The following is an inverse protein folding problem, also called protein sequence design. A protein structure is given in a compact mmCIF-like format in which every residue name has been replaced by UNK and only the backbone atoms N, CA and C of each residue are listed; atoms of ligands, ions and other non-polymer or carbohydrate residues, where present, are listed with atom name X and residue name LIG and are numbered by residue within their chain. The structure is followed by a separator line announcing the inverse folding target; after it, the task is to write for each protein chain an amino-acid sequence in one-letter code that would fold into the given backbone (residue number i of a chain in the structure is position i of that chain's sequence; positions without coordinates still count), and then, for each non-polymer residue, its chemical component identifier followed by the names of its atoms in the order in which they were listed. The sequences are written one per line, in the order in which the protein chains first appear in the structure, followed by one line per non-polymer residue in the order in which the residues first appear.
data_IF_403163188584
#
_entry.id   IF_403163188584
#
_cell.length_a   1.000
_cell.length_b   1.000
_cell.length_c   1.000
_cell.angle_alpha   90.00
_cell.angle_beta   90.00
_cell.angle_gamma   90.00
#
_symmetry.space_group_name_H-M   'P 1'
#
loop_
_entity.id
_entity.type
_entity.pdbx_description
1 polymer ?
#
# COMPACT_ATOMS: atom_id res chain seq x y z
N UNK A 1 -0.28 10.97 9.03
CA UNK A 1 -0.02 10.77 11.09
C UNK A 1 -1.10 11.96 11.38
N UNK A 2 -1.60 12.27 11.73
CA UNK A 2 -2.08 13.19 12.90
C UNK A 2 -1.50 13.16 14.29
N UNK A 3 -0.65 14.36 14.24
CA UNK A 3 0.03 14.21 15.78
C UNK A 3 -1.06 13.66 17.45
N UNK A 4 -2.17 14.44 17.08
CA UNK A 4 -2.83 13.42 18.04
C UNK A 4 -2.84 12.12 18.20
N UNK A 5 -3.00 11.34 16.78
CA UNK A 5 -3.25 9.97 17.37
C UNK A 5 -1.26 9.32 17.67
N UNK A 6 -0.61 10.12 17.70
CA UNK A 6 1.14 9.37 17.68
C UNK A 6 1.00 9.65 19.46
N UNK A 7 -0.02 10.45 19.99
CA UNK A 7 0.77 11.26 21.68
C UNK A 7 -0.67 9.70 22.50
N UNK A 8 -1.38 9.16 21.89
CA UNK A 8 -2.52 8.17 22.77
C UNK A 8 -1.94 6.76 22.48
N UNK A 9 -1.01 6.44 21.50
CA UNK A 9 -0.28 5.06 22.37
C UNK A 9 0.73 5.22 22.87
N UNK A 10 1.58 6.23 23.11
CA UNK A 10 2.66 6.51 24.28
C UNK A 10 1.91 6.86 25.76
N UNK A 11 0.54 7.19 25.65
CA UNK A 11 -0.10 7.45 27.05
C UNK A 11 -0.78 6.23 27.19
N UNK A 12 -1.74 5.52 26.40
CA UNK A 12 -2.18 4.06 26.78
C UNK A 12 -0.89 3.35 27.41
N UNK A 13 0.00 2.86 26.78
CA UNK A 13 0.91 2.39 27.29
C UNK A 13 1.70 2.69 28.42
N UNK A 14 1.96 3.74 29.02
CA UNK A 14 2.24 4.47 30.58
C UNK A 14 1.27 3.84 31.34
N UNK A 15 -0.37 4.05 31.23
CA UNK A 15 -1.48 3.98 31.82
C UNK A 15 -1.22 2.14 31.93
N UNK A 16 -0.51 1.08 31.26
CA UNK A 16 -0.72 0.08 31.30
C UNK A 16 0.87 -0.18 32.09
N UNK A 17 1.72 0.70 32.40
CA UNK A 17 2.93 0.16 33.51
C UNK A 17 4.05 0.21 32.76
N UNK A 18 4.24 0.08 31.30
CA UNK A 18 5.40 0.57 30.73
C UNK A 18 6.03 1.43 30.42
N UNK A 19 7.50 1.65 30.47
CA UNK A 19 8.46 2.65 30.33
C UNK A 19 8.63 2.93 28.96
N UNK A 20 7.94 4.00 28.60
CA UNK A 20 7.70 4.64 27.25
C UNK A 20 8.90 5.99 27.36
N UNK A 21 9.25 6.19 26.33
CA UNK A 21 10.20 7.46 26.18
C UNK A 21 8.97 8.68 25.47
N UNK A 22 9.36 10.13 25.75
CA UNK A 22 8.37 11.27 25.62
C UNK A 22 8.71 11.32 23.70
N UNK A 23 7.53 12.05 23.44
CA UNK A 23 7.63 12.18 21.82
C UNK A 23 8.20 13.87 22.07
N UNK A 24 9.49 14.02 21.48
CA UNK A 24 10.14 14.87 21.03
C UNK A 24 9.46 15.89 19.61
N UNK A 25 9.67 17.27 20.26
CA UNK A 25 9.45 18.40 18.99
C UNK A 25 10.72 17.98 17.96
N UNK A 26 10.85 17.69 16.50
CA UNK A 26 11.71 17.92 15.94
C UNK A 26 11.32 19.55 15.37
N UNK A 27 12.75 19.68 14.96
CA UNK A 27 13.05 21.45 14.55
C UNK A 27 12.45 21.15 13.38
N UNK A 28 11.49 22.55 12.42
CA UNK A 28 10.79 22.64 11.05
C UNK A 28 11.98 22.10 9.86
N UNK A 29 13.36 21.96 9.78
CA UNK A 29 13.71 21.75 9.15
C UNK A 29 14.41 19.82 9.04
N UNK A 30 14.11 19.30 10.12
CA UNK A 30 14.06 18.13 10.58
C UNK A 30 12.98 17.07 9.99
N UNK A 31 11.62 17.54 10.05
CA UNK A 31 10.45 16.93 9.15
C UNK A 31 10.58 16.74 7.83
N UNK A 32 11.15 15.41 7.86
CA UNK A 32 10.85 14.25 6.36
C UNK A 32 9.74 14.33 5.86
N UNK A 33 8.82 14.50 6.14
CA UNK A 33 7.14 13.78 5.77
C UNK A 33 6.04 14.83 6.45
N UNK A 34 4.99 15.54 5.29
CA UNK A 34 4.33 15.94 5.68
C UNK A 34 2.70 15.00 5.23
N UNK A 35 1.71 15.70 6.14
CA UNK A 35 0.42 14.84 5.29
C UNK A 35 -0.44 15.89 5.55
N UNK A 36 -0.91 16.17 4.11
CA UNK A 36 -2.08 17.33 4.17
C UNK A 36 -3.64 16.50 3.22
N UNK A 37 -4.44 16.18 4.99
CA UNK A 37 -5.75 15.40 4.27
C UNK A 37 -6.68 16.64 3.68
N UNK A 38 -6.22 17.81 2.74
CA UNK A 38 -7.43 18.55 2.18
C UNK A 38 -8.01 17.69 1.34
N UNK A 39 -9.19 18.11 0.68
CA UNK A 39 -10.12 17.78 -0.30
C UNK A 39 -9.53 19.29 -1.32
N UNK A 40 -9.68 18.39 -2.48
CA UNK A 40 -8.86 19.47 -4.17
C UNK A 40 -8.03 19.01 -4.18
N UNK A 41 -7.60 18.09 -4.96
CA UNK A 41 -6.25 17.47 -5.15
C UNK A 41 -7.28 16.62 -6.34
N UNK A 42 -6.84 17.00 -7.63
CA UNK A 42 -7.20 17.00 -8.79
C UNK A 42 -5.80 16.34 -9.61
N UNK A 43 -5.33 15.21 -10.37
CA UNK A 43 -4.69 15.07 -11.25
C UNK A 43 -4.90 15.62 -12.80
N UNK A 44 -4.41 16.57 -12.83
CA UNK A 44 -4.50 16.82 -14.76
C UNK A 44 -3.47 16.43 -15.39
N UNK A 45 -2.97 16.09 -17.08
CA UNK A 45 -2.07 16.12 -17.99
C UNK A 45 -2.43 17.60 -18.52
N UNK A 46 -1.18 18.26 -17.89
CA UNK A 46 -0.82 19.49 -18.72
C UNK A 46 0.72 18.98 -19.58
N UNK A 47 0.59 19.45 -21.01
CA UNK A 47 1.46 19.32 -21.81
C UNK A 47 2.07 17.85 -22.17
N UNK A 48 1.38 16.54 -21.59
CA UNK A 48 1.65 15.22 -21.42
C UNK A 48 2.22 14.95 -20.39
N UNK A 49 2.33 15.80 -19.78
CA UNK A 49 3.46 15.32 -17.85
C UNK A 49 1.79 15.32 -17.06
N UNK A 50 1.81 14.45 -16.05
CA UNK A 50 0.59 14.41 -15.02
C UNK A 50 1.17 15.32 -14.14
N UNK A 51 0.68 16.17 -13.57
CA UNK A 51 0.28 17.44 -12.56
C UNK A 51 -0.60 17.38 -11.61
N UNK A 52 -0.01 17.65 -10.44
CA UNK A 52 -1.03 17.74 -9.17
C UNK A 52 -1.71 19.07 -9.10
N UNK A 53 -3.10 19.22 -9.81
CA UNK A 53 -3.36 20.58 -9.34
C UNK A 53 -4.61 20.44 -7.41
N UNK A 54 -4.21 21.27 -7.50
CA UNK A 54 -5.01 22.34 -6.06
C UNK A 54 -5.86 23.16 -6.37
N UNK A 55 -7.07 22.59 -6.39
CA UNK A 55 -8.13 23.62 -6.63
C UNK A 55 -8.60 24.60 -5.05
N UNK A 56 -7.75 24.16 -4.13
CA UNK A 56 -8.42 24.71 -2.89
C UNK A 56 -7.73 26.56 -2.72
N UNK A 57 -7.65 27.43 -3.56
CA UNK A 57 -7.03 28.59 -2.73
C UNK A 57 -5.49 28.82 -3.02
N UNK A 58 -4.70 27.61 -3.12
CA UNK A 58 -3.81 28.55 -3.83
C UNK A 58 -3.30 27.17 -5.85
N UNK A 59 -3.35 28.21 -6.29
CA UNK A 59 -3.16 27.07 -7.72
C UNK A 59 -2.16 27.54 -7.32
N UNK A 60 -1.07 26.05 -7.39
CA UNK A 60 0.13 25.70 -7.46
C UNK A 60 -0.17 23.80 -8.25
N UNK A 61 0.50 24.27 -9.78
CA UNK A 61 0.71 23.00 -10.35
C UNK A 61 2.19 22.46 -9.99
N UNK A 62 2.29 21.09 -9.30
CA UNK A 62 3.20 20.31 -9.03
C UNK A 62 3.39 19.03 -10.05
N UNK A 63 4.70 19.36 -10.80
CA UNK A 63 4.72 18.24 -11.83
C UNK A 63 5.17 17.19 -10.73
N UNK A 64 4.64 16.19 -11.12
CA UNK A 64 4.90 14.33 -10.43
C UNK A 64 4.71 13.73 -11.77
N UNK A 65 5.89 12.71 -11.69
CA UNK A 65 5.96 10.93 -11.97
C UNK A 65 5.22 10.53 -11.16
N UNK A 66 4.03 9.30 -12.17
CA UNK A 66 3.27 8.51 -11.84
C UNK A 66 4.18 7.36 -11.63
N UNK A 67 4.02 6.41 -10.96
CA UNK A 67 4.48 5.12 -11.30
C UNK A 67 3.39 4.02 -11.70
N UNK A 68 1.74 4.58 -11.78
CA UNK A 68 1.09 3.63 -12.54
C UNK A 68 0.06 4.68 -12.86
N UNK A 69 -0.46 4.07 -13.99
CA UNK A 69 -1.35 5.23 -15.19
C UNK A 69 -2.89 5.23 -14.22
N UNK A 70 -2.93 6.32 -14.00
CA UNK A 70 -4.54 6.66 -13.16
C UNK A 70 -5.72 6.95 -14.21
N UNK A 71 -6.06 5.34 -14.68
CA UNK A 71 -7.27 5.95 -15.45
C UNK A 71 -8.48 6.90 -15.19
N UNK A 72 -8.58 7.65 -16.48
CA UNK A 72 -9.56 8.60 -16.98
C UNK A 72 -10.82 8.84 -16.67
N UNK A 73 -11.27 7.20 -16.83
CA UNK A 73 -12.89 6.49 -16.66
C UNK A 73 -13.30 6.64 -15.08
N UNK A 74 -12.23 6.58 -14.60
CA UNK A 74 -12.61 6.39 -12.84
C UNK A 74 -12.61 8.14 -12.25
N UNK A 75 -12.81 8.68 -11.29
CA UNK A 75 -13.22 9.53 -10.95
C UNK A 75 -12.79 9.26 -9.20
N UNK A 76 -11.02 9.16 -9.68
CA UNK A 76 -10.39 8.96 -8.04
C UNK A 76 -10.40 9.92 -7.50
N UNK A 77 -11.10 10.31 -6.65
CA UNK A 77 -11.23 11.84 -5.65
C UNK A 77 -9.76 10.94 -4.48
N UNK A 78 -8.85 12.28 -4.77
CA UNK A 78 -8.15 12.12 -3.48
C UNK A 78 -8.08 12.74 -2.55
N UNK A 79 -8.17 11.89 -1.44
CA UNK A 79 -8.74 12.45 0.22
C UNK A 79 -7.68 12.89 1.01
N UNK A 80 -5.91 12.44 0.94
CA UNK A 80 -4.47 12.37 1.41
C UNK A 80 -3.86 12.56 0.83
N UNK A 81 -2.88 13.34 0.76
CA UNK A 81 -1.12 13.32 0.05
C UNK A 81 -0.43 13.46 1.21
N UNK A 82 0.55 12.29 1.08
CA UNK A 82 1.79 12.28 1.64
C UNK A 82 3.24 12.45 1.17
N UNK A 83 3.24 13.30 1.48
CA UNK A 83 5.08 13.62 1.18
C UNK A 83 5.83 13.31 1.66
N UNK A 84 7.19 12.63 1.79
CA UNK A 84 8.41 12.18 2.09
C UNK A 84 9.59 12.57 1.26
N UNK A 85 10.55 12.56 2.24
CA UNK A 85 11.64 12.50 1.93
C UNK A 85 12.40 11.72 2.08
N UNK A 86 12.93 10.80 1.50
CA UNK A 86 14.02 10.05 1.44
C UNK A 86 15.26 10.20 2.30
N UNK A 87 16.00 9.55 2.62
CA UNK A 87 17.72 9.82 2.80
C UNK A 87 18.36 10.54 1.76
N UNK A 88 17.92 9.52 0.47
CA UNK A 88 18.91 9.96 -0.57
C UNK A 88 18.46 11.11 -1.02
N UNK A 89 17.47 12.09 -0.18
CA UNK A 89 17.32 13.37 -0.59
C UNK A 89 16.16 13.44 -1.70
N UNK A 90 15.70 12.85 -2.01
CA UNK A 90 14.35 12.19 -3.24
C UNK A 90 13.06 12.60 -2.40
N UNK A 91 12.11 13.17 -3.24
CA UNK A 91 10.78 13.47 -2.86
C UNK A 91 9.97 12.41 -3.36
N UNK A 92 9.71 11.79 -2.43
CA UNK A 92 8.15 10.99 -3.00
C UNK A 92 6.49 11.20 -2.45
N UNK A 93 5.74 11.14 -3.31
CA UNK A 93 4.25 11.41 -2.73
C UNK A 93 3.49 10.16 -2.60
N UNK A 94 2.39 10.50 -1.58
CA UNK A 94 1.71 8.79 -1.47
C UNK A 94 0.17 9.62 -1.51
N UNK A 95 -0.54 8.94 -2.28
CA UNK A 95 -1.92 9.55 -2.56
C UNK A 95 -2.84 8.73 -1.93
N UNK A 96 -3.66 8.79 -1.11
CA UNK A 96 -4.83 7.89 -0.15
C UNK A 96 -5.92 8.42 -1.22
N UNK A 97 -6.67 7.21 -2.02
CA UNK A 97 -7.76 7.48 -2.78
C UNK A 97 -8.70 7.17 -2.49
N UNK A 98 -10.01 7.66 -3.08
CA UNK A 98 -11.32 7.69 -2.50
C UNK A 98 -11.96 6.57 -3.88
N UNK A 99 -13.29 5.66 -4.03
CA UNK A 99 -14.41 5.27 -5.16
C UNK A 99 -13.06 5.12 -6.18
N UNK A 100 -12.22 3.87 -5.69
CA UNK A 100 -11.51 2.63 -6.71
C UNK A 100 -12.92 1.83 -6.57
N UNK A 101 -12.85 1.14 -8.00
CA UNK A 101 -13.64 0.26 -8.59
C UNK A 101 -13.20 -0.94 -7.69
N UNK A 102 -13.84 -1.76 -6.86
CA UNK A 102 -13.51 -3.41 -6.66
C UNK A 102 -14.71 -3.85 -7.25
N UNK A 103 -13.57 -5.01 -7.90
CA UNK A 103 -14.64 -5.79 -8.36
C UNK A 103 -15.13 -6.61 -7.54
N UNK A 104 -16.39 -6.46 -8.10
CA UNK A 104 -17.67 -6.89 -6.88
C UNK A 104 -17.59 -8.79 -6.66
N UNK A 105 -17.78 -8.93 -5.68
CA UNK A 105 -17.80 -10.13 -4.94
C UNK A 105 -18.39 -11.16 -5.50
N UNK A 106 -18.13 -12.36 -6.21
CA UNK A 106 -19.19 -13.37 -6.46
C UNK A 106 -19.40 -13.92 -5.67
N UNK A 107 -21.08 -14.02 -5.83
CA UNK A 107 -22.40 -14.16 -5.05
C UNK A 107 -22.39 -15.80 -4.56
N UNK A 108 -21.72 -16.48 -5.53
CA UNK A 108 -21.21 -17.91 -5.43
C UNK A 108 -20.23 -18.46 -5.94
N UNK A 109 -18.89 -18.45 -5.35
CA UNK A 109 -17.47 -18.51 -5.92
C UNK A 109 -16.99 -20.24 -5.75
N UNK A 110 -17.07 -20.79 -6.93
CA UNK A 110 -16.59 -22.10 -7.59
C UNK A 110 -15.68 -22.32 -6.83
N UNK A 111 -14.61 -21.68 -6.03
CA UNK A 111 -13.75 -22.00 -5.26
C UNK A 111 -13.50 -21.05 -4.72
N UNK A 112 -13.34 -21.65 -3.36
CA UNK A 112 -12.68 -21.11 -2.14
C UNK A 112 -11.15 -21.54 -1.69
N UNK A 113 -10.35 -20.78 -1.57
CA UNK A 113 -8.99 -21.11 -1.00
C UNK A 113 -8.69 -20.34 0.20
N UNK A 114 -8.67 -21.35 1.04
CA UNK A 114 -7.99 -20.43 2.60
C UNK A 114 -6.32 -20.28 2.16
N UNK A 115 -5.96 -19.07 2.96
CA UNK A 115 -4.84 -18.45 2.90
C UNK A 115 -4.23 -18.97 4.74
N UNK A 116 -3.35 -19.54 5.13
CA UNK A 116 -2.62 -19.47 6.20
C UNK A 116 -1.49 -18.90 6.33
N UNK A 117 -1.34 -18.08 7.11
CA UNK A 117 0.30 -17.60 7.49
C UNK A 117 0.89 -18.20 8.74
N UNK A 118 1.15 -19.38 7.85
CA UNK A 118 2.63 -20.34 9.23
C UNK A 118 3.50 -20.14 9.73
N UNK A 119 3.78 -20.54 10.84
CA UNK A 119 5.68 -19.70 11.03
C UNK A 119 6.63 -20.08 10.77
N UNK A 120 6.51 -21.43 9.61
CA UNK A 120 7.53 -21.69 9.26
C UNK A 120 7.88 -21.08 7.25
N UNK A 121 6.01 -20.96 6.94
CA UNK A 121 5.97 -20.90 5.84
C UNK A 121 4.62 -20.07 5.70
N UNK A 122 5.31 -19.09 4.67
CA UNK A 122 4.58 -17.41 4.51
C UNK A 122 4.05 -16.91 3.16
N UNK A 123 2.66 -16.84 2.81
CA UNK A 123 1.79 -17.32 2.92
C UNK A 123 1.78 -18.82 2.14
N UNK A 124 0.68 -19.67 2.96
CA UNK A 124 0.36 -21.27 2.03
C UNK A 124 -1.09 -20.58 2.04
N UNK A 125 -1.40 -21.69 0.66
CA UNK A 125 -2.52 -22.22 0.95
C UNK A 125 -3.69 -23.51 0.52
N UNK A 126 -4.94 -23.38 0.73
CA UNK A 126 -5.69 -25.35 0.68
C UNK A 126 -4.84 -25.92 0.14
N UNK A 127 -4.72 -25.25 -1.47
CA UNK A 127 -3.94 -26.59 -2.60
C UNK A 127 -2.67 -26.50 -2.09
N UNK A 128 -2.04 -26.24 -0.82
CA UNK A 128 -0.44 -26.11 -0.98
C UNK A 128 0.30 -26.13 -1.68
N UNK A 129 0.19 -24.70 -1.82
CA UNK A 129 1.12 -23.76 -2.52
C UNK A 129 1.41 -23.27 -1.02
N UNK A 130 2.87 -23.02 -1.32
CA UNK A 130 3.61 -21.84 -0.46
C UNK A 130 4.44 -21.19 -1.31
N UNK A 131 4.77 -19.71 -0.47
CA UNK A 131 5.40 -19.00 -1.01
C UNK A 131 6.63 -19.25 0.00
N UNK A 132 7.62 -20.24 -0.33
CA UNK A 132 8.99 -20.81 -0.34
C UNK A 132 9.47 -19.40 0.37
N UNK A 133 9.84 -19.81 1.89
CA UNK A 133 10.68 -18.85 2.50
C UNK A 133 11.95 -18.45 2.63
N UNK A 134 12.02 -17.16 1.77
CA UNK A 134 13.49 -16.94 1.05
C UNK A 134 14.65 -16.68 1.84
N UNK A 135 15.46 -17.58 1.99
CA UNK A 135 17.11 -17.48 1.81
C UNK A 135 17.73 -16.53 1.26
N UNK A 136 17.41 -15.35 1.83
CA UNK A 136 18.47 -13.99 1.76
C UNK A 136 18.93 -13.37 0.34
N UNK A 137 18.42 -14.05 -0.58
CA UNK A 137 18.56 -13.89 -2.04
C UNK A 137 17.40 -12.94 -2.78
N UNK A 138 17.76 -11.19 -2.57
CA UNK A 138 17.22 -10.82 -2.96
C UNK A 138 16.69 -11.04 -4.74
N UNK A 139 15.65 -11.03 -5.40
CA UNK A 139 15.29 -10.77 -6.75
C UNK A 139 14.18 -12.36 -7.49
N UNK A 140 14.16 -13.65 -6.72
CA UNK A 140 13.91 -14.50 -7.41
C UNK A 140 13.19 -14.76 -6.45
N UNK A 141 11.76 -15.01 -6.27
CA UNK A 141 10.65 -16.16 -6.01
C UNK A 141 9.85 -17.27 -6.53
N UNK A 142 9.97 -18.46 -6.24
CA UNK A 142 10.01 -19.72 -6.37
C UNK A 142 8.41 -19.74 -5.72
N UNK A 143 7.23 -19.94 -6.77
CA UNK A 143 6.64 -21.10 -5.94
C UNK A 143 6.54 -21.98 -6.28
N UNK A 144 6.46 -22.85 -4.99
CA UNK A 144 6.81 -24.48 -4.77
C UNK A 144 5.18 -25.02 -5.53
N UNK A 145 4.59 -25.46 -6.41
CA UNK A 145 3.62 -26.69 -6.54
C UNK A 145 4.00 -27.71 -6.41
N UNK A 146 3.34 -28.41 -5.78
CA UNK A 146 3.45 -29.70 -4.78
C UNK A 146 2.30 -30.89 -5.71
N UNK A 147 1.56 -30.36 -6.48
CA UNK A 147 0.31 -31.19 -7.11
C UNK A 147 1.14 -32.32 -7.37
N UNK A 148 0.47 -33.96 -6.91
CA UNK A 148 1.07 -34.91 -7.52
C UNK A 148 -0.39 -34.99 -8.95
N UNK A 149 0.61 -34.94 -10.31
CA UNK A 149 -0.06 -35.01 -11.56
C UNK A 149 -1.50 -36.30 -11.57
N UNK A 150 -2.25 -35.77 -11.88
CA UNK A 150 -3.50 -37.26 -11.99
C UNK A 150 -3.26 -37.98 -12.34
N UNK A 151 -3.17 -39.15 -12.24
CA UNK A 151 -2.78 -40.34 -12.90
C UNK A 151 -3.39 -40.43 -14.60
N UNK A 152 -2.70 -40.42 -15.40
CA UNK A 152 -3.25 -40.81 -16.56
C UNK A 152 -3.86 -42.13 -16.95
N UNK A 153 -5.02 -42.13 -17.21
CA UNK A 153 -5.64 -43.47 -17.31
C UNK A 153 -5.70 -43.33 -18.79
N UNK A 154 -4.98 -44.36 -19.44
CA UNK A 154 -5.04 -44.83 -20.42
C UNK A 154 -6.34 -45.57 -21.01
N UNK A 155 -7.41 -44.73 -21.79
CA UNK A 155 -8.37 -45.36 -22.36
C UNK A 155 -7.66 -46.53 -23.07
N UNK A 156 -7.67 -47.53 -22.36
CA UNK A 156 -7.28 -48.84 -23.81
C UNK A 156 -9.17 -48.98 -25.19
N UNK A 157 -8.33 -48.89 -25.86
CA UNK A 157 -9.25 -49.08 -27.34
C UNK A 157 -10.34 -50.56 -27.35
#
# INVERSE_FOLDING_TARGET
MHIKDSIKAPQDSNQNGYNVGSLNWKLPNEYRSFTCAQSGFEFDRKNGQTVLSLSLSKLVDIPITVHREIRKDVTVTVKEVSIKKEQTGEWYASFAVENKEEPAKPDNPDRCIGTDVGIIKCPHDTDGRAVGSRSNNWGKTTVEDNRVPPATQAEAT
#
